data_IF_912193433171
#
_entry.id   IF_912193433171
#
_cell.length_a   1.000
_cell.length_b   1.000
_cell.length_c   1.000
_cell.angle_alpha   90.00
_cell.angle_beta   90.00
_cell.angle_gamma   90.00
#
_symmetry.space_group_name_H-M   'P 1'
#
loop_
_entity.id
_entity.type
_entity.pdbx_description
1 polymer ?
#
# COMPACT_ATOMS: atom_id res chain seq x y z
N UNK A 1 6.91 -17.86 7.54
CA UNK A 1 7.98 -16.73 7.00
C UNK A 1 7.10 -15.70 6.73
N UNK A 2 7.37 -14.33 6.59
CA UNK A 2 6.75 -13.31 6.12
C UNK A 2 7.53 -12.69 4.46
N UNK A 3 6.61 -12.61 3.66
CA UNK A 3 7.22 -11.96 2.05
C UNK A 3 6.49 -10.93 2.33
N UNK A 4 7.17 -9.44 2.14
CA UNK A 4 7.00 -8.24 1.43
C UNK A 4 6.80 -8.66 -0.29
N UNK A 5 5.56 -7.96 -0.42
CA UNK A 5 4.66 -7.84 -1.53
C UNK A 5 4.86 -6.66 -1.86
N UNK A 6 5.22 -5.51 -3.18
CA UNK A 6 5.61 -4.54 -3.36
C UNK A 6 5.21 -4.21 -4.85
N UNK A 7 4.83 -3.77 -5.92
CA UNK A 7 4.57 -3.12 -6.77
C UNK A 7 4.85 -1.89 -6.94
N UNK A 8 5.21 -1.48 -7.89
CA UNK A 8 5.77 -0.26 -8.23
C UNK A 8 5.81 0.32 -9.87
N UNK A 9 5.72 1.56 -9.91
CA UNK A 9 5.85 1.89 -11.62
C UNK A 9 6.72 3.77 -11.43
N UNK A 10 7.06 3.17 -12.35
CA UNK A 10 8.53 4.50 -12.77
C UNK A 10 8.15 4.77 -13.74
N UNK A 11 7.96 6.41 -13.83
CA UNK A 11 7.90 7.24 -15.19
C UNK A 11 9.16 8.50 -15.27
N UNK A 12 10.38 7.88 -15.92
CA UNK A 12 11.09 9.12 -15.37
C UNK A 12 11.10 10.50 -16.37
N UNK A 13 10.39 10.49 -17.10
CA UNK A 13 9.97 11.64 -18.12
C UNK A 13 9.05 12.12 -17.44
N UNK A 14 8.27 11.74 -16.34
CA UNK A 14 6.94 12.41 -15.56
C UNK A 14 7.28 12.98 -14.37
N UNK A 15 9.06 12.59 -14.15
CA UNK A 15 9.16 12.55 -12.46
C UNK A 15 8.38 12.16 -11.69
N UNK A 16 8.00 10.76 -12.12
CA UNK A 16 6.82 10.19 -11.25
C UNK A 16 6.81 8.86 -11.08
N UNK A 17 6.86 8.32 -9.58
CA UNK A 17 7.17 6.81 -9.21
C UNK A 17 6.40 6.68 -8.03
N UNK A 18 5.91 5.51 -8.37
CA UNK A 18 4.47 5.13 -7.27
C UNK A 18 4.78 3.88 -6.87
N UNK A 19 4.79 3.47 -5.70
CA UNK A 19 5.08 2.03 -5.09
C UNK A 19 4.04 1.88 -3.71
N UNK A 20 3.17 0.44 -4.24
CA UNK A 20 2.33 0.04 -3.31
C UNK A 20 2.75 -1.42 -2.14
N UNK A 21 3.05 -0.87 -0.99
CA UNK A 21 3.78 -2.44 -0.41
C UNK A 21 3.11 -2.69 0.86
N UNK A 22 2.96 -3.51 0.45
CA UNK A 22 2.81 -4.90 1.79
C UNK A 22 3.28 -6.02 2.51
N UNK A 23 3.16 -6.28 3.88
CA UNK A 23 3.61 -7.35 4.11
C UNK A 23 2.84 -8.93 4.53
N UNK A 24 2.86 -9.83 3.70
CA UNK A 24 1.92 -11.21 3.71
C UNK A 24 2.38 -12.12 4.03
N UNK A 25 2.44 -12.74 5.59
CA UNK A 25 2.40 -13.85 5.97
C UNK A 25 2.20 -15.01 5.02
N UNK A 26 2.95 -15.83 5.15
CA UNK A 26 3.00 -17.11 4.08
C UNK A 26 2.68 -18.36 5.20
N UNK A 27 0.89 -18.91 5.32
CA UNK A 27 0.12 -19.31 5.92
C UNK A 27 -0.42 -20.56 4.93
N UNK A 28 -0.42 -22.07 5.23
CA UNK A 28 -0.80 -22.78 4.49
C UNK A 28 -2.35 -23.03 4.32
N UNK A 29 -3.17 -21.64 4.80
CA UNK A 29 -4.70 -21.72 4.23
C UNK A 29 -5.05 -20.83 4.11
N UNK A 30 -4.22 -19.13 4.64
CA UNK A 30 -4.91 -18.27 3.43
C UNK A 30 -3.70 -17.05 4.03
N UNK A 31 -3.72 -16.10 3.09
CA UNK A 31 -2.52 -14.62 3.18
C UNK A 31 -3.55 -13.87 3.86
N UNK A 32 -3.04 -13.99 5.21
CA UNK A 32 -3.74 -12.34 6.10
C UNK A 32 -2.74 -11.04 6.09
N UNK A 33 -3.11 -10.07 5.30
CA UNK A 33 -2.59 -8.50 5.14
C UNK A 33 -2.27 -8.30 6.38
N UNK A 34 -0.88 -7.95 6.52
CA UNK A 34 -0.44 -7.25 8.09
C UNK A 34 -0.42 -5.35 8.40
N UNK A 35 -0.81 -5.36 6.97
CA UNK A 35 -1.00 -3.91 6.74
C UNK A 35 -2.03 -3.26 6.57
N UNK A 36 -3.23 -4.03 6.81
CA UNK A 36 -4.48 -3.72 6.30
C UNK A 36 -5.12 -2.69 6.79
N UNK A 37 -4.59 -2.16 8.19
CA UNK A 37 -5.39 -0.63 8.71
C UNK A 37 -4.85 0.40 7.84
N UNK A 38 -3.93 0.54 6.76
CA UNK A 38 -2.77 1.38 6.43
C UNK A 38 -3.79 1.76 5.01
N UNK A 39 -4.16 2.69 4.41
CA UNK A 39 -5.02 2.98 3.76
C UNK A 39 -4.39 3.48 2.37
N UNK A 40 -4.99 2.52 1.52
CA UNK A 40 -4.55 2.05 -0.50
C UNK A 40 -5.58 2.87 -0.67
N UNK A 41 -6.65 2.61 -1.08
CA UNK A 41 -7.58 3.16 -2.09
C UNK A 41 -7.43 4.66 -2.28
N UNK A 42 -7.53 5.15 -2.94
CA UNK A 42 -7.73 6.75 -3.48
C UNK A 42 -8.50 7.37 -2.35
N UNK A 43 -9.74 6.76 -2.32
CA UNK A 43 -10.93 7.62 -1.36
C UNK A 43 -10.58 7.44 -0.41
N UNK A 44 -10.11 6.60 0.54
CA UNK A 44 -9.58 6.33 2.15
C UNK A 44 -8.33 7.23 2.27
N UNK A 45 -7.43 7.06 1.28
CA UNK A 45 -6.20 8.61 1.15
C UNK A 45 -6.58 9.75 1.08
N UNK A 46 -7.85 10.50 0.14
CA UNK A 46 -8.02 11.83 0.32
C UNK A 46 -9.07 12.05 1.50
N UNK A 47 -9.64 10.99 1.83
CA UNK A 47 -10.45 11.42 3.09
C UNK A 47 -9.71 11.18 4.63
N UNK A 48 -8.09 10.74 4.54
CA UNK A 48 -7.96 10.79 5.79
C UNK A 48 -6.70 12.23 5.46
N UNK A 49 -6.25 12.34 4.35
CA UNK A 49 -5.67 13.39 4.60
C UNK A 49 -6.30 15.33 4.30
N UNK A 50 -7.57 14.80 4.02
CA UNK A 50 -8.48 15.91 4.20
C UNK A 50 -8.47 16.22 5.70
N UNK A 51 -9.42 14.89 7.11
CA UNK A 51 -9.19 14.87 7.94
C UNK A 51 -8.06 15.74 9.23
N UNK A 52 -6.32 15.42 8.28
CA UNK A 52 -5.20 15.89 9.06
C UNK A 52 -5.11 17.50 8.82
N UNK A 53 -5.90 18.00 7.51
CA UNK A 53 -5.43 19.19 7.25
C UNK A 53 -6.20 20.58 7.87
N UNK A 54 -7.48 20.10 8.74
CA UNK A 54 -7.94 20.83 9.94
C UNK A 54 -7.45 20.62 10.94
#
# INVERSE_FOLDING_TARGET
MVMPVKPALYLSEKNLGVRIKDAIPIIKVSSMVLSIDWPREIDEIKARLIKINF
#
